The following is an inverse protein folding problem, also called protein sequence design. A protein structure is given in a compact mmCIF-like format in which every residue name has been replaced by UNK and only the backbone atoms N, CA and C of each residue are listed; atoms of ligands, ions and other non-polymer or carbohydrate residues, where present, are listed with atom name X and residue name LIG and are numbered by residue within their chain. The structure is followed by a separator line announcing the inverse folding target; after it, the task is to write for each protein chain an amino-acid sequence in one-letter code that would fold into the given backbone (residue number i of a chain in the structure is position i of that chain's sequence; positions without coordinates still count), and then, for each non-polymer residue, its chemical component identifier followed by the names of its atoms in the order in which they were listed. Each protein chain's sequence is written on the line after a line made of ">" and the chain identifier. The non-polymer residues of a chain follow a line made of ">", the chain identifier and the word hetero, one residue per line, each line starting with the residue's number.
data_IF_946525713541
#
_entry.id   IF_946525713541
#
_cell.length_a   1.000
_cell.length_b   1.000
_cell.length_c   1.000
_cell.angle_alpha   90.00
_cell.angle_beta   90.00
_cell.angle_gamma   90.00
#
_symmetry.space_group_name_H-M   'P 1'
#
loop_
_entity.id
_entity.type
_entity.pdbx_description
1 polymer ?
#
# COMPACT_ATOMS: atom_id res chain seq x y z
N UNK A 1 20.71 -4.52 -44.45
CA UNK A 1 21.98 -4.87 -43.46
C UNK A 1 21.91 -3.32 -42.50
N UNK A 2 22.23 -2.36 -43.27
CA UNK A 2 22.50 -1.04 -42.94
C UNK A 2 21.59 -0.28 -42.16
N UNK A 3 20.37 -0.70 -43.08
CA UNK A 3 18.46 0.28 -42.35
C UNK A 3 18.40 -0.30 -41.27
N UNK A 4 18.68 -1.70 -41.03
CA UNK A 4 18.87 -2.18 -39.84
C UNK A 4 19.18 -2.08 -38.57
N UNK A 5 20.62 -1.73 -38.79
CA UNK A 5 21.61 -1.37 -38.09
C UNK A 5 21.22 -0.06 -37.69
N UNK A 6 20.78 0.99 -38.67
CA UNK A 6 20.29 2.16 -37.98
C UNK A 6 18.90 2.31 -37.81
N UNK A 7 18.20 1.51 -37.56
CA UNK A 7 16.80 1.87 -37.18
C UNK A 7 16.78 0.71 -35.64
N UNK A 8 18.03 0.01 -35.30
CA UNK A 8 18.07 -0.46 -33.67
C UNK A 8 18.40 0.90 -33.22
N UNK A 9 19.61 1.64 -33.58
CA UNK A 9 20.20 2.47 -32.92
C UNK A 9 18.86 3.58 -32.79
N UNK A 10 18.47 4.14 -33.69
CA UNK A 10 17.18 5.10 -33.56
C UNK A 10 16.48 4.51 -32.21
N UNK A 11 15.93 3.20 -32.21
CA UNK A 11 15.06 2.92 -31.31
C UNK A 11 15.51 2.81 -30.23
N UNK A 12 17.04 2.24 -29.96
CA UNK A 12 17.41 2.60 -28.51
C UNK A 12 17.38 4.14 -28.13
N UNK A 13 18.01 4.83 -28.55
CA UNK A 13 18.28 5.86 -28.24
C UNK A 13 16.47 6.91 -27.94
N UNK A 14 15.85 6.80 -28.86
CA UNK A 14 14.32 6.70 -28.19
C UNK A 14 14.04 6.15 -26.87
N UNK A 15 14.57 4.70 -26.72
CA UNK A 15 14.04 4.28 -25.66
C UNK A 15 14.66 4.71 -24.47
N UNK A 16 16.01 5.05 -24.64
CA UNK A 16 17.12 5.61 -23.77
C UNK A 16 16.45 7.08 -23.31
N UNK A 17 15.78 7.63 -24.30
CA UNK A 17 15.49 9.24 -23.97
C UNK A 17 14.12 8.78 -23.01
N UNK A 18 13.23 7.95 -23.72
CA UNK A 18 12.02 7.47 -22.38
C UNK A 18 12.42 7.26 -20.95
N UNK A 19 13.06 6.13 -20.74
CA UNK A 19 13.55 6.15 -19.64
C UNK A 19 14.24 6.84 -18.99
N UNK A 20 14.57 8.15 -19.10
CA UNK A 20 15.66 9.35 -18.86
C UNK A 20 14.28 10.38 -18.73
N UNK A 21 13.56 10.46 -19.00
CA UNK A 21 12.32 11.10 -19.26
C UNK A 21 11.41 10.84 -17.39
N UNK A 22 11.24 9.18 -17.51
CA UNK A 22 10.92 8.80 -16.41
C UNK A 22 11.34 8.75 -15.18
N UNK A 23 13.00 8.67 -15.82
CA UNK A 23 13.73 8.93 -14.50
C UNK A 23 13.48 10.29 -13.61
N UNK A 24 13.78 11.01 -14.55
CA UNK A 24 13.73 12.71 -14.02
C UNK A 24 11.87 13.55 -13.81
N UNK A 25 10.99 12.62 -14.09
CA UNK A 25 9.92 12.22 -13.78
C UNK A 25 9.49 11.71 -11.57
N UNK A 26 10.36 10.73 -11.82
CA UNK A 26 10.12 9.89 -10.66
C UNK A 26 11.07 10.98 -9.56
N UNK A 27 11.65 11.59 -10.12
CA UNK A 27 12.90 12.23 -9.19
C UNK A 27 12.46 14.02 -8.72
N UNK A 28 11.50 14.18 -9.72
CA UNK A 28 10.32 15.07 -9.60
C UNK A 28 8.93 14.80 -8.85
N UNK A 29 8.81 13.92 -8.13
CA UNK A 29 7.61 13.72 -7.68
C UNK A 29 8.20 13.89 -6.00
N UNK A 30 7.06 15.15 -5.22
CA UNK A 30 7.47 15.20 -4.35
C UNK A 30 7.59 14.25 -3.15
N UNK A 31 8.50 13.68 -2.61
CA UNK A 31 7.94 12.68 -1.80
C UNK A 31 7.03 13.15 -0.53
N UNK A 32 5.46 12.00 -0.46
CA UNK A 32 4.88 12.14 0.56
C UNK A 32 5.32 12.29 2.11
N UNK A 33 5.42 13.98 2.31
CA UNK A 33 6.14 13.88 3.49
C UNK A 33 5.53 13.96 4.97
N UNK A 34 4.40 12.88 5.21
CA UNK A 34 3.81 12.90 5.76
C UNK A 34 4.15 13.40 7.72
N UNK A 35 5.26 13.89 7.88
CA UNK A 35 6.16 14.80 8.85
C UNK A 35 5.37 16.16 8.28
N UNK A 36 4.74 16.27 7.96
CA UNK A 36 4.15 17.50 8.22
C UNK A 36 3.19 18.16 9.80
N UNK A 37 3.79 18.54 10.60
CA UNK A 37 3.49 18.96 11.80
C UNK A 37 2.19 19.21 12.39
N UNK A 38 1.62 19.97 11.19
CA UNK A 38 0.85 21.06 11.05
C UNK A 38 -0.52 20.63 10.33
N UNK A 39 -0.90 19.02 10.19
CA UNK A 39 -2.08 18.64 9.83
C UNK A 39 -2.50 17.36 10.98
N UNK A 40 -2.84 17.48 12.27
CA UNK A 40 -3.41 16.37 12.55
C UNK A 40 -5.03 16.11 11.80
N UNK A 41 -4.78 14.90 11.20
CA UNK A 41 -5.72 14.89 10.37
C UNK A 41 -7.52 14.65 11.25
N UNK A 42 -8.08 15.82 10.56
CA UNK A 42 -9.28 15.80 11.15
C UNK A 42 -10.23 14.94 10.54
N UNK A 43 -10.36 14.14 10.20
CA UNK A 43 -11.34 12.72 9.44
C UNK A 43 -11.73 12.00 10.27
N UNK A 44 -12.24 11.52 10.52
CA UNK A 44 -12.33 9.97 11.17
C UNK A 44 -12.43 9.03 9.91
N UNK A 45 -11.95 7.53 10.00
CA UNK A 45 -11.49 6.84 9.26
C UNK A 45 -12.14 5.66 9.88
N UNK A 46 -12.82 4.42 9.48
CA UNK A 46 -13.77 3.39 9.48
C UNK A 46 -12.78 2.39 8.63
N UNK A 47 -11.82 1.46 9.08
CA UNK A 47 -11.14 0.44 8.28
C UNK A 47 -12.56 -0.87 8.05
N UNK A 48 -13.24 -1.52 7.67
CA UNK A 48 -14.02 -2.28 7.32
C UNK A 48 -12.83 -3.35 6.64
N UNK A 49 -13.34 -4.57 7.35
CA UNK A 49 -12.30 -6.10 7.10
C UNK A 49 -13.40 -6.97 6.87
N UNK A 50 -13.73 -7.05 5.62
CA UNK A 50 -14.50 -8.65 5.55
C UNK A 50 -13.83 -9.67 5.36
N UNK A 51 -13.66 -11.23 6.25
CA UNK A 51 -12.76 -12.07 6.62
C UNK A 51 -13.61 -13.49 6.62
N UNK A 52 -12.59 -14.10 5.90
CA UNK A 52 -13.66 -15.42 5.63
C UNK A 52 -11.87 -16.44 5.38
N UNK A 53 -11.67 -17.41 6.38
CA UNK A 53 -11.10 -18.27 6.78
C UNK A 53 -9.75 -17.73 6.50
N UNK A 54 -9.67 -16.51 6.81
CA UNK A 54 -7.60 -16.13 7.00
C UNK A 54 -7.16 -16.19 8.25
N UNK A 55 -7.33 -17.35 9.01
CA UNK A 55 -6.27 -17.40 10.63
C UNK A 55 -4.85 -17.83 10.29
N UNK A 56 -4.53 -17.87 8.48
CA UNK A 56 -3.19 -17.73 8.67
C UNK A 56 -2.64 -16.20 8.34
N UNK A 57 -3.06 -15.29 8.16
CA UNK A 57 -2.76 -13.78 7.82
C UNK A 57 -3.49 -12.94 8.94
N UNK A 58 -4.29 -13.34 9.12
CA UNK A 58 -5.34 -11.96 10.06
C UNK A 58 -4.29 -11.67 11.05
N UNK A 59 -3.57 -11.85 12.00
CA UNK A 59 -2.51 -11.29 12.76
C UNK A 59 -1.90 -10.36 12.79
N UNK A 60 -1.00 -10.70 10.70
CA UNK A 60 -0.60 -10.10 10.24
C UNK A 60 -0.93 -8.85 9.98
N UNK A 61 -1.99 -8.75 9.51
CA UNK A 61 -2.82 -7.73 8.79
C UNK A 61 -3.51 -6.37 10.33
N UNK A 62 -3.86 -7.18 11.18
CA UNK A 62 -4.11 -6.86 12.46
C UNK A 62 -2.72 -5.88 13.21
N UNK A 63 -1.52 -6.44 12.83
CA UNK A 63 -0.21 -5.99 13.49
C UNK A 63 -0.10 -4.22 12.50
N UNK A 64 -0.22 -4.92 11.17
CA UNK A 64 -0.36 -3.87 9.75
C UNK A 64 -1.29 -2.70 10.31
N UNK A 65 -2.39 -2.83 10.47
CA UNK A 65 -3.41 -2.21 11.30
C UNK A 65 -3.30 -0.89 12.26
N UNK A 66 -2.63 -1.52 13.13
CA UNK A 66 -2.31 -1.12 14.16
C UNK A 66 -1.02 -0.34 14.28
N UNK A 67 -0.11 -0.74 13.46
CA UNK A 67 1.27 -0.13 13.07
C UNK A 67 1.19 1.50 12.17
N UNK A 68 -0.36 1.54 11.90
CA UNK A 68 -0.38 2.92 11.32
C UNK A 68 -0.35 4.10 11.42
N UNK A 69 0.82 5.05 10.79
CA UNK A 69 0.88 6.04 11.69
C UNK A 69 -0.36 7.09 11.73
N UNK A 70 -1.54 6.89 11.55
CA UNK A 70 -2.87 7.58 11.81
C UNK A 70 -3.61 7.83 13.12
N UNK A 71 -3.69 8.85 13.37
CA UNK A 71 -4.15 8.63 14.69
C UNK A 71 -5.57 7.59 15.35
N UNK A 72 -4.88 6.67 16.23
CA UNK A 72 -5.64 5.96 16.77
C UNK A 72 -6.95 6.72 17.12
N UNK A 73 -7.08 7.66 17.92
CA UNK A 73 -8.41 8.18 18.29
C UNK A 73 -9.26 8.54 17.14
N UNK A 74 -8.86 8.52 15.97
CA UNK A 74 -9.76 8.77 14.77
C UNK A 74 -9.58 7.51 14.03
N UNK A 75 -9.25 6.37 14.22
CA UNK A 75 -9.47 5.51 13.46
C UNK A 75 -10.30 4.47 13.98
N UNK A 76 -10.93 3.75 13.80
CA UNK A 76 -11.66 2.11 14.32
C UNK A 76 -11.11 1.38 12.81
N UNK A 77 -11.22 0.31 13.61
CA UNK A 77 -11.27 -1.53 12.60
C UNK A 77 -12.19 -2.19 13.09
N UNK A 78 -12.97 -2.19 12.54
CA UNK A 78 -14.19 -3.45 11.91
C UNK A 78 -13.94 -4.36 11.60
N UNK A 79 -13.84 -5.33 12.08
CA UNK A 79 -13.88 -6.98 11.36
C UNK A 79 -14.84 -7.89 11.02
N UNK A 80 -15.76 -7.75 9.99
CA UNK A 80 -16.74 -8.66 9.28
C UNK A 80 -16.56 -9.82 9.14
N UNK A 81 -16.61 -10.87 9.97
CA UNK A 81 -16.20 -12.66 9.85
C UNK A 81 -17.50 -13.17 8.93
N UNK A 82 -17.27 -13.46 7.65
CA UNK A 82 -18.51 -14.03 6.52
C UNK A 82 -18.42 -15.72 7.00
N UNK A 83 -18.63 -16.24 8.07
CA UNK A 83 -18.91 -17.68 8.63
C UNK A 83 -17.55 -18.35 8.50
N UNK A 84 -16.48 -18.26 9.03
CA UNK A 84 -15.09 -18.86 8.87
C UNK A 84 -15.26 -20.40 9.63
N UNK A 85 -14.86 -21.34 8.84
CA UNK A 85 -15.11 -22.38 9.30
C UNK A 85 -13.67 -22.94 10.15
N UNK A 86 -12.47 -22.05 10.33
CA UNK A 86 -11.24 -22.21 10.86
C UNK A 86 -10.94 -21.62 12.24
N UNK A 87 -10.04 -20.74 12.47
CA UNK A 87 -9.33 -19.94 13.80
C UNK A 87 -9.72 -18.21 13.49
N UNK A 88 -10.01 -18.22 12.26
CA UNK A 88 -10.00 -16.66 11.83
C UNK A 88 -10.47 -15.56 13.36
N UNK A 89 -11.77 -16.21 13.34
CA UNK A 89 -12.60 -15.46 14.90
C UNK A 89 -12.13 -15.37 16.13
N UNK A 90 -11.80 -16.34 16.29
CA UNK A 90 -10.92 -16.78 17.92
C UNK A 90 -9.56 -15.87 18.06
N UNK A 91 -8.88 -15.86 16.52
CA UNK A 91 -7.44 -14.95 16.69
C UNK A 91 -7.99 -13.76 16.74
N UNK A 92 -8.57 -13.44 15.93
CA UNK A 92 -9.39 -11.63 15.98
C UNK A 92 -9.95 -11.47 17.72
N UNK A 93 -10.24 -12.26 18.33
CA UNK A 93 -11.04 -12.44 19.25
C UNK A 93 -9.80 -12.21 20.78
N UNK A 94 -9.09 -12.86 20.29
CA UNK A 94 -7.81 -12.91 21.39
C UNK A 94 -6.44 -11.63 21.19
N UNK A 95 -6.66 -11.22 20.18
CA UNK A 95 -5.60 -10.04 19.78
C UNK A 95 -5.78 -9.12 20.32
N UNK A 96 -5.16 -8.62 21.23
CA UNK A 96 -4.90 -7.52 22.32
C UNK A 96 -3.62 -6.84 22.05
N UNK A 97 -3.52 -5.46 21.45
CA UNK A 97 -2.93 -4.56 21.28
C UNK A 97 -2.81 -3.24 21.59
#
# INVERSE_FOLDING_TARGET
>A
MIIYTYSIYILSALYGALILYFYLGWKALKEFNSKSPDTIPGVRVSVIVPVRNEADHIIDLLDDLAAQQYPHSLMEVIIVDDFSDDKTADLVRGYTK
#
